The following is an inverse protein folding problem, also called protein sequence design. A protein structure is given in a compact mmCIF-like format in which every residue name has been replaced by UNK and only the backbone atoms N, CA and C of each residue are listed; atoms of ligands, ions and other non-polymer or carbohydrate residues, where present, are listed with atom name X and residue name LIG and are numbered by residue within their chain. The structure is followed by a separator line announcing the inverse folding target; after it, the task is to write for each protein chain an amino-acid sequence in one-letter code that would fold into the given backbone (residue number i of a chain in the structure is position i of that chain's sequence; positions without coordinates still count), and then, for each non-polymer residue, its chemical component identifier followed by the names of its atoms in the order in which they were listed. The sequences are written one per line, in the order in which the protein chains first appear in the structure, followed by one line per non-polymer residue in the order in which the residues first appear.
data_IF_391221932959
#
_entry.id   IF_391221932959
#
_cell.length_a   1.000
_cell.length_b   1.000
_cell.length_c   1.000
_cell.angle_alpha   90.00
_cell.angle_beta   90.00
_cell.angle_gamma   90.00
#
_symmetry.space_group_name_H-M   'P 1'
#
loop_
_entity.id
_entity.type
_entity.pdbx_description
1 polymer ?
#
# COMPACT_ATOMS: atom_id res chain seq x y z
N UNK A 1 -25.51 1.94 -10.14
CA UNK A 1 -24.47 1.85 -10.68
C UNK A 1 -23.41 1.17 -9.96
N UNK A 2 -22.30 0.09 -9.80
CA UNK A 2 -21.21 0.11 -9.15
C UNK A 2 -20.19 0.43 -9.62
N UNK A 3 -19.57 1.09 -8.65
CA UNK A 3 -17.84 1.96 -9.28
C UNK A 3 -17.18 1.13 -9.41
N UNK A 4 -15.96 0.96 -10.05
CA UNK A 4 -15.05 -0.23 -10.41
C UNK A 4 -13.99 0.06 -9.03
N UNK A 5 -12.87 -1.03 -8.74
CA UNK A 5 -12.24 -1.14 -7.85
C UNK A 5 -11.10 -0.07 -7.41
N UNK A 6 -10.35 0.39 -9.11
CA UNK A 6 -9.70 1.34 -9.05
C UNK A 6 -10.36 3.05 -9.00
N UNK A 7 -11.81 2.84 -9.31
CA UNK A 7 -12.25 4.31 -9.15
C UNK A 7 -12.45 4.38 -7.17
N UNK A 8 -12.61 3.25 -6.61
CA UNK A 8 -12.86 3.57 -4.57
C UNK A 8 -11.84 3.64 -4.68
N UNK A 9 -10.74 2.73 -4.84
CA UNK A 9 -9.22 2.83 -4.37
C UNK A 9 -8.83 4.47 -4.28
N UNK A 10 -8.81 4.68 -5.20
CA UNK A 10 -8.28 6.05 -5.40
C UNK A 10 -8.90 7.10 -4.59
N UNK A 11 -10.16 7.15 -4.69
CA UNK A 11 -11.38 7.88 -3.52
C UNK A 11 -10.85 7.86 -2.25
N UNK A 12 -10.84 6.73 -1.67
CA UNK A 12 -10.33 6.28 -0.28
C UNK A 12 -9.09 6.75 -0.39
N UNK A 13 -8.29 6.22 -0.78
CA UNK A 13 -6.97 6.66 -0.78
C UNK A 13 -6.51 8.28 -0.35
N UNK A 14 -7.11 8.62 -1.14
CA UNK A 14 -7.16 10.28 -1.37
C UNK A 14 -7.52 10.89 -0.46
N UNK A 15 -8.70 10.18 0.27
CA UNK A 15 -9.18 11.12 1.36
C UNK A 15 -8.20 11.04 2.41
N UNK A 16 -7.60 9.71 2.62
CA UNK A 16 -7.11 9.23 4.01
C UNK A 16 -6.02 10.16 4.00
N UNK A 17 -5.10 10.07 2.63
CA UNK A 17 -3.90 10.94 2.74
C UNK A 17 -3.70 12.46 2.19
N UNK A 18 -5.03 12.91 2.40
CA UNK A 18 -5.04 14.32 2.16
C UNK A 18 -5.13 14.59 4.15
N UNK A 19 -6.38 13.61 4.57
CA UNK A 19 -6.35 13.71 6.53
C UNK A 19 -5.14 13.37 7.03
N UNK A 20 -4.04 12.64 6.84
CA UNK A 20 -2.84 12.59 7.33
C UNK A 20 -1.87 13.34 7.29
N UNK A 21 -1.86 13.54 5.77
CA UNK A 21 -0.87 14.63 5.81
C UNK A 21 -1.37 16.20 6.79
N UNK A 22 -2.12 16.37 6.61
CA UNK A 22 -2.49 17.54 6.85
C UNK A 22 -2.24 17.68 9.12
N UNK A 23 -2.41 16.42 9.47
CA UNK A 23 -2.63 15.88 10.35
C UNK A 23 -1.00 15.99 11.58
N UNK A 24 -0.24 15.61 10.09
CA UNK A 24 1.11 15.17 10.41
C UNK A 24 1.61 14.25 10.82
N UNK A 25 0.77 12.96 10.07
CA UNK A 25 0.58 11.28 10.80
C UNK A 25 0.56 10.34 9.46
N UNK A 26 1.73 11.01 8.47
CA UNK A 26 1.63 10.55 7.14
C UNK A 26 2.35 9.53 7.06
N UNK A 27 3.39 9.45 7.49
CA UNK A 27 4.63 8.33 7.89
C UNK A 27 3.75 7.70 8.77
N UNK A 28 3.32 7.36 9.38
CA UNK A 28 3.31 6.46 10.84
C UNK A 28 2.17 5.54 9.83
N UNK A 29 1.33 6.68 9.18
CA UNK A 29 -0.29 6.29 8.29
C UNK A 29 0.61 5.11 7.64
N UNK A 30 1.48 5.72 6.59
CA UNK A 30 2.27 4.61 5.89
C UNK A 30 2.56 3.50 6.13
N UNK A 31 3.86 3.65 7.16
CA UNK A 31 4.17 2.33 7.59
C UNK A 31 3.10 1.40 8.30
N UNK A 32 1.89 1.87 8.45
CA UNK A 32 0.65 1.25 9.03
C UNK A 32 0.04 0.60 7.76
N UNK A 33 -0.05 0.83 6.68
CA UNK A 33 -0.82 0.67 5.51
C UNK A 33 0.03 -0.29 5.30
N UNK A 34 1.51 -0.32 4.75
CA UNK A 34 2.03 -1.22 4.81
C UNK A 34 2.20 -2.76 5.04
N UNK A 35 2.23 -2.46 6.78
CA UNK A 35 1.97 -3.93 6.92
C UNK A 35 0.67 -4.07 6.94
N UNK A 36 -0.23 -3.63 6.98
CA UNK A 36 -1.50 -4.14 6.54
C UNK A 36 -1.92 -5.10 5.46
N UNK A 37 -1.46 -4.35 4.35
CA UNK A 37 -1.40 -5.06 2.89
C UNK A 37 -0.27 -6.38 3.03
N UNK A 38 0.57 -6.54 4.39
CA UNK A 38 1.64 -8.18 4.00
C UNK A 38 0.87 -8.71 4.83
N UNK A 39 -0.30 -8.38 5.43
CA UNK A 39 -1.60 -9.30 6.35
C UNK A 39 -2.50 -9.72 5.14
N UNK A 40 -2.73 -9.23 4.53
CA UNK A 40 -3.89 -9.81 2.74
C UNK A 40 -2.63 -10.58 1.97
N UNK A 41 -2.01 -9.96 2.10
CA UNK A 41 -0.49 -10.96 1.36
C UNK A 41 -0.19 -12.65 1.45
N UNK A 42 0.06 -12.44 3.59
CA UNK A 42 0.52 -13.78 3.99
C UNK A 42 -1.08 -14.57 3.83
N UNK A 43 -2.18 -13.75 3.93
CA UNK A 43 -3.09 -14.35 4.44
C UNK A 43 -4.24 -14.79 3.02
N UNK A 44 -3.74 -15.73 1.82
CA UNK A 44 -4.51 -15.75 0.51
C UNK A 44 -5.76 -15.68 1.38
N UNK A 45 -6.71 -15.21 0.52
CA UNK A 45 -8.37 -15.68 0.41
C UNK A 45 -8.54 -14.28 1.67
N UNK A 46 -8.15 -14.24 2.54
CA UNK A 46 -8.74 -13.00 3.25
C UNK A 46 -9.46 -12.07 3.08
N UNK A 47 -9.09 -11.37 2.17
CA UNK A 47 -10.25 -10.27 1.17
C UNK A 47 -11.66 -11.30 0.82
N UNK A 48 -11.15 -12.41 -0.12
CA UNK A 48 -12.68 -13.00 -0.52
C UNK A 48 -13.37 -13.63 0.90
N UNK A 49 -12.86 -13.90 1.72
CA UNK A 49 -13.60 -14.46 3.22
C UNK A 49 -14.08 -13.30 4.15
N UNK A 50 -13.97 -12.50 3.87
CA UNK A 50 -14.82 -10.95 4.44
C UNK A 50 -15.64 -10.39 3.69
N UNK A 51 -15.18 -10.90 2.38
CA UNK A 51 -16.29 -10.23 1.04
C UNK A 51 -17.44 -11.03 0.86
N UNK A 52 -17.13 -12.20 1.33
CA UNK A 52 -18.15 -13.56 0.38
C UNK A 52 -19.29 -13.25 1.69
N UNK A 53 -19.71 -15.19 1.59
CA UNK A 53 -20.75 -15.03 2.61
C UNK A 53 -20.50 -16.06 2.97
N UNK A 54 -19.42 -17.33 3.25
CA UNK A 54 -18.69 -18.33 3.82
C UNK A 54 -18.81 -17.97 5.31
N UNK A 55 -18.33 -16.66 5.67
CA UNK A 55 -17.86 -16.38 7.46
C UNK A 55 -19.37 -15.84 7.83
N UNK A 56 -19.72 -16.03 8.82
CA UNK A 56 -20.99 -15.53 9.68
C UNK A 56 -20.71 -13.80 9.54
N UNK A 57 -21.40 -12.91 10.19
CA UNK A 57 -21.22 -11.27 10.47
C UNK A 57 -20.56 -11.59 11.76
N UNK A 58 -20.89 -12.09 12.39
CA UNK A 58 -19.83 -12.13 13.66
C UNK A 58 -18.41 -12.43 13.82
N UNK A 59 -18.16 -13.58 12.87
CA UNK A 59 -16.78 -13.99 12.30
C UNK A 59 -16.14 -13.08 11.47
N UNK A 60 -17.10 -12.39 10.43
CA UNK A 60 -15.84 -11.37 10.10
C UNK A 60 -15.80 -10.33 10.93
N UNK A 61 -16.73 -9.67 12.08
CA UNK A 61 -16.47 -8.27 13.19
C UNK A 61 -15.08 -9.11 13.52
N UNK A 62 -15.27 -9.85 14.20
CA UNK A 62 -14.11 -10.82 14.87
C UNK A 62 -12.64 -10.53 13.93
N UNK A 63 -12.45 -10.91 12.90
CA UNK A 63 -11.42 -10.66 12.00
C UNK A 63 -10.87 -9.52 11.62
N UNK A 64 -12.07 -8.72 11.33
CA UNK A 64 -12.20 -6.66 11.53
C UNK A 64 -11.27 -6.66 12.87
N UNK A 65 -12.13 -6.86 13.75
CA UNK A 65 -11.20 -6.24 14.84
C UNK A 65 -9.88 -6.68 15.31
N UNK A 66 -9.27 -7.66 14.78
CA UNK A 66 -8.31 -8.39 14.84
C UNK A 66 -7.47 -7.34 13.87
N UNK A 67 -7.38 -7.37 12.99
CA UNK A 67 -6.90 -6.30 11.59
C UNK A 67 -6.74 -4.86 12.07
N UNK A 68 -7.66 -4.24 12.94
CA UNK A 68 -8.03 -2.94 13.95
C UNK A 68 -6.94 -2.69 15.01
N UNK A 69 -6.58 -4.19 15.55
CA UNK A 69 -5.47 -4.01 16.55
C UNK A 69 -4.13 -3.50 16.67
N UNK A 70 -3.87 -2.26 17.53
CA UNK A 70 -2.86 -1.77 17.60
C UNK A 70 -2.45 -0.74 16.43
N UNK A 71 -3.83 -0.18 15.49
CA UNK A 71 -3.97 0.50 14.28
C UNK A 71 -3.98 1.80 15.32
N UNK A 72 -3.65 2.78 14.27
CA UNK A 72 -3.87 4.48 14.70
C UNK A 72 -5.51 4.42 14.12
N UNK A 73 -5.82 5.45 14.80
CA UNK A 73 -7.59 5.74 14.30
C UNK A 73 -7.78 6.15 13.53
N UNK A 74 -6.71 6.41 12.28
CA UNK A 74 -6.68 6.80 10.98
C UNK A 74 -7.01 5.38 10.19
N UNK A 75 -6.26 4.05 10.41
CA UNK A 75 -6.17 2.86 10.07
C UNK A 75 -7.20 2.11 10.36
N UNK A 76 -7.99 2.49 11.90
CA UNK A 76 -8.33 1.74 11.94
C UNK A 76 -9.98 1.80 11.76
N UNK A 77 -10.23 3.38 11.40
CA UNK A 77 -11.63 3.57 10.81
C UNK A 77 -11.50 3.48 9.53
N UNK A 78 -10.68 3.75 8.44
CA UNK A 78 -10.43 2.77 7.27
C UNK A 78 -11.20 1.60 7.05
N UNK A 79 -10.40 0.71 7.59
CA UNK A 79 -10.78 -0.64 7.89
C UNK A 79 -12.54 -1.22 8.31
N UNK A 80 -12.67 -0.33 9.08
CA UNK A 80 -14.26 0.10 9.40
C UNK A 80 -15.02 0.40 8.19
N UNK A 81 -14.58 1.30 8.13
CA UNK A 81 -15.63 1.95 6.57
C UNK A 81 -15.30 1.41 5.30
N UNK A 82 -14.53 0.24 5.13
CA UNK A 82 -14.09 0.03 4.12
C UNK A 82 -14.70 -1.44 4.18
N UNK A 83 -15.34 -1.90 5.50
CA UNK A 83 -16.09 -3.51 5.69
C UNK A 83 -17.24 -2.82 5.70
N UNK A 84 -17.62 -1.99 6.27
CA UNK A 84 -19.07 -1.97 6.62
C UNK A 84 -20.05 -1.74 5.42
N UNK A 85 -19.03 -0.83 4.31
CA UNK A 85 -19.75 -0.45 2.93
C UNK A 85 -19.59 -1.90 1.83
N UNK A 86 -19.15 -2.89 2.39
CA UNK A 86 -18.67 -4.05 1.69
C UNK A 86 -17.58 -4.31 0.63
N UNK A 87 -16.62 -2.60 0.74
CA UNK A 87 -15.68 -2.74 -0.45
C UNK A 87 -14.20 -3.43 0.55
N UNK A 88 -14.12 -4.02 1.31
CA UNK A 88 -13.01 -5.02 2.07
C UNK A 88 -12.00 -5.43 0.78
N UNK A 89 -12.52 -6.03 -0.23
CA UNK A 89 -11.72 -6.46 -1.19
C UNK A 89 -10.70 -5.56 -1.98
N UNK A 90 -11.56 -3.80 -1.79
CA UNK A 90 -10.36 -3.15 -2.16
C UNK A 90 -9.80 -2.58 -1.64
N UNK A 91 -9.34 -3.30 -0.09
CA UNK A 91 -7.94 -2.80 0.90
C UNK A 91 -6.81 -3.07 -0.02
N UNK A 92 -6.19 -3.86 -0.22
CA UNK A 92 -4.68 -3.36 -1.42
C UNK A 92 -4.91 -2.53 -2.21
N UNK A 93 -5.89 -2.61 -2.88
CA UNK A 93 -6.03 -1.37 -4.33
C UNK A 93 -6.03 0.07 -3.52
N UNK A 94 -6.50 -0.29 -2.83
CA UNK A 94 -6.90 1.52 -1.85
C UNK A 94 -5.08 1.61 -1.15
N UNK A 95 -4.69 0.78 -0.75
CA UNK A 95 -3.17 0.85 0.20
C UNK A 95 -1.96 1.17 -0.94
N UNK A 96 -2.17 0.64 -2.22
CA UNK A 96 -1.36 0.61 -3.46
C UNK A 96 -1.75 2.14 -4.05
N UNK A 97 -2.85 2.31 -3.75
CA UNK A 97 -2.55 4.36 -4.50
C UNK A 97 -2.48 5.13 -3.21
N UNK A 98 -2.74 4.68 -1.97
CA UNK A 98 -2.07 5.51 -1.39
C UNK A 98 -0.39 5.49 -1.00
N UNK A 99 0.17 4.63 -1.71
CA UNK A 99 1.65 4.23 -1.95
C UNK A 99 1.92 5.20 -3.07
N UNK A 100 1.25 5.22 -3.76
CA UNK A 100 1.69 6.09 -4.91
C UNK A 100 1.33 7.68 -4.61
N UNK A 101 0.65 8.01 -3.95
CA UNK A 101 0.43 9.23 -3.36
C UNK A 101 1.71 9.60 -2.63
N UNK A 102 1.82 8.70 -1.83
CA UNK A 102 3.18 8.63 -0.73
C UNK A 102 4.68 9.26 -1.47
N UNK A 103 4.77 8.04 -2.32
CA UNK A 103 6.10 7.90 -3.20
C UNK A 103 6.08 9.35 -3.91
N UNK A 104 5.21 10.02 -3.83
CA UNK A 104 4.88 11.39 -5.10
C UNK A 104 5.26 12.14 -4.48
N UNK A 105 5.00 12.35 -3.13
CA UNK A 105 5.29 13.13 -2.31
C UNK A 105 6.78 13.94 -1.49
N UNK A 106 7.37 12.22 -1.44
CA UNK A 106 8.52 11.71 -1.19
C UNK A 106 9.49 11.77 -1.78
N UNK A 107 9.06 12.08 -3.27
CA UNK A 107 10.18 11.98 -4.69
C UNK A 107 10.66 10.86 -4.56
N UNK A 108 10.22 9.13 -3.94
CA UNK A 108 10.40 8.39 -4.34
C UNK A 108 10.44 7.69 -5.75
N UNK A 109 11.64 6.54 -6.26
CA UNK A 109 11.17 6.09 -7.44
C UNK A 109 11.45 4.54 -7.10
N UNK A 110 10.69 4.27 -7.52
CA UNK A 110 11.33 2.64 -8.13
C UNK A 110 11.32 1.93 -9.10
N UNK A 111 12.78 1.50 -9.54
CA UNK A 111 12.93 1.17 -10.94
C UNK A 111 13.80 -0.34 -10.85
N UNK A 112 12.74 -1.00 -11.83
CA UNK A 112 13.42 -2.33 -12.36
C UNK A 112 14.67 -2.62 -13.02
N UNK A 113 15.68 -3.04 -12.68
CA UNK A 113 16.98 -2.99 -13.90
C UNK A 113 16.92 -4.90 -13.91
N UNK A 114 16.99 -5.11 -15.34
CA UNK A 114 18.28 -6.43 -15.83
C UNK A 114 19.22 -6.12 -16.01
N UNK A 115 19.87 -6.88 -15.79
CA UNK A 115 21.32 -7.28 -16.52
C UNK A 115 21.98 -8.35 -16.62
N UNK A 116 22.58 -7.98 -17.41
CA UNK A 116 23.40 -9.90 -17.74
C UNK A 116 24.62 -10.22 -16.94
N UNK A 117 24.93 -9.66 -16.04
CA UNK A 117 25.54 -9.82 -14.23
C UNK A 117 25.22 -9.02 -13.34
N UNK A 118 25.37 -9.56 -12.40
CA UNK A 118 25.34 -9.01 -11.14
C UNK A 118 25.98 -7.74 -10.71
N UNK A 119 25.15 -6.62 -10.38
CA UNK A 119 25.65 -5.31 -9.85
C UNK A 119 26.41 -5.39 -8.89
N UNK A 120 27.64 -5.04 -8.64
CA UNK A 120 28.08 -4.59 -7.08
C UNK A 120 27.80 -3.61 -6.94
N UNK A 121 28.31 -2.96 -5.33
CA UNK A 121 27.85 -1.90 -4.61
C UNK A 121 27.99 -0.67 -5.33
N UNK A 122 28.57 -0.70 -5.77
CA UNK A 122 29.61 0.80 -6.11
C UNK A 122 28.59 0.88 -7.60
N UNK A 123 28.69 0.15 -8.21
CA UNK A 123 27.89 0.05 -9.54
C UNK A 123 26.66 0.47 -9.40
N UNK A 124 25.71 -0.11 -8.38
CA UNK A 124 24.38 0.04 -7.87
C UNK A 124 24.15 1.32 -7.32
N UNK A 125 25.00 2.04 -6.80
CA UNK A 125 24.92 3.48 -5.85
C UNK A 125 24.89 4.55 -7.18
N UNK A 126 25.88 4.09 -8.17
CA UNK A 126 26.32 4.94 -9.41
C UNK A 126 25.06 4.95 -10.20
N UNK A 127 23.86 3.61 -10.54
CA UNK A 127 23.08 3.43 -11.01
C UNK A 127 21.97 4.56 -10.26
N UNK A 128 21.68 4.33 -8.93
CA UNK A 128 20.77 4.58 -7.98
C UNK A 128 20.87 6.56 -8.25
N UNK A 129 22.06 6.72 -8.21
CA UNK A 129 22.61 8.41 -8.29
C UNK A 129 22.15 8.76 -9.51
N UNK A 130 22.34 8.33 -10.56
CA UNK A 130 22.15 8.78 -12.02
C UNK A 130 20.68 9.00 -12.28
N UNK A 131 19.58 7.92 -11.68
CA UNK A 131 18.69 7.37 -12.06
C UNK A 131 17.85 9.13 -10.82
N UNK A 132 18.20 9.06 -9.61
CA UNK A 132 17.59 10.27 -9.00
C UNK A 132 18.19 11.77 -9.39
N UNK A 133 19.04 11.82 -10.34
CA UNK A 133 19.38 13.24 -10.85
C UNK A 133 18.73 13.18 -12.22
N UNK A 134 18.34 11.90 -12.94
CA UNK A 134 17.59 12.40 -14.26
C UNK A 134 16.37 12.42 -14.18
N UNK A 135 15.55 11.79 -12.96
CA UNK A 135 14.22 11.73 -12.73
C UNK A 135 14.07 13.06 -11.66
N UNK A 136 14.43 13.67 -10.78
CA UNK A 136 14.55 14.38 -9.91
C UNK A 136 13.82 13.60 -8.69
N UNK A 137 14.01 12.46 -8.43
CA UNK A 137 13.98 11.85 -7.01
C UNK A 137 14.86 11.62 -6.18
N UNK A 138 14.14 12.32 -4.76
CA UNK A 138 15.16 12.11 -3.59
C UNK A 138 15.46 10.59 -3.10
N UNK A 139 14.83 9.65 -3.23
CA UNK A 139 15.11 8.00 -3.50
C UNK A 139 15.06 7.51 -4.03
N UNK A 140 16.10 6.43 -4.45
CA UNK A 140 15.94 5.73 -5.49
C UNK A 140 15.71 3.99 -5.41
N UNK A 141 14.68 3.19 -5.29
CA UNK A 141 14.54 1.76 -4.86
C UNK A 141 15.19 0.78 -6.15
N UNK A 142 15.81 -0.20 -6.13
CA UNK A 142 16.57 -0.94 -7.38
C UNK A 142 15.81 -2.09 -6.94
N UNK A 143 15.01 -3.09 -7.93
CA UNK A 143 14.68 -4.49 -8.27
C UNK A 143 15.61 -4.73 -8.89
N UNK A 144 16.16 -5.39 -8.48
CA UNK A 144 17.36 -6.60 -9.52
C UNK A 144 17.12 -7.61 -10.13
N UNK A 145 16.94 -7.82 -11.66
CA UNK A 145 17.31 -9.21 -12.11
C UNK A 145 18.54 -9.02 -12.93
N UNK A 146 19.04 -10.44 -13.05
CA UNK A 146 20.18 -10.96 -13.45
C UNK A 146 19.26 -12.21 -14.36
N UNK A 147 19.74 -11.91 -15.82
CA UNK A 147 19.01 -12.71 -17.08
C UNK A 147 20.88 -12.62 -17.90
N UNK A 148 21.58 -13.54 -17.65
CA UNK A 148 22.69 -13.91 -18.68
C UNK A 148 22.51 -13.97 -20.02
#
# INVERSE_FOLDING_TARGET
MSLDKKTVADRYAKALFELVDADNELDQTYQELIALRQVFEDNEGLDAALAGVQLSLDEKKSLIKDLQQGASKYVANLIQMVFDYGRIDCMVAIIDEFERRYDRKMKRMHADVTTAIQLDKQQEAQLKANLAKRFGANEVTLTKHVDP
#
